data_IF_312659894211
#
_entry.id   IF_312659894211
#
_cell.length_a   1.000
_cell.length_b   1.000
_cell.length_c   1.000
_cell.angle_alpha   90.00
_cell.angle_beta   90.00
_cell.angle_gamma   90.00
#
_symmetry.space_group_name_H-M   'P 1'
#
loop_
_entity.id
_entity.type
_entity.pdbx_description
1 polymer ?
#
# COMPACT_ATOMS: atom_id res chain seq x y z
N UNK A 1 -39.28 41.53 -65.49
CA UNK A 1 -39.04 42.85 -65.47
C UNK A 1 -39.67 44.17 -65.08
N UNK A 2 -39.09 44.69 -64.04
CA UNK A 2 -39.71 46.21 -62.96
C UNK A 2 -41.16 46.01 -62.56
N UNK A 3 -41.40 46.38 -61.24
CA UNK A 3 -40.35 47.28 -60.72
C UNK A 3 -41.41 47.15 -59.32
N UNK A 4 -40.43 47.98 -58.09
CA UNK A 4 -40.93 48.46 -56.80
C UNK A 4 -42.32 49.02 -56.42
N UNK A 5 -42.90 48.81 -55.28
CA UNK A 5 -42.75 49.94 -54.05
C UNK A 5 -43.47 48.88 -53.07
N UNK A 6 -42.69 48.73 -51.37
CA UNK A 6 -43.49 50.43 -51.31
C UNK A 6 -42.85 49.58 -49.48
N UNK A 7 -42.77 51.35 -48.47
CA UNK A 7 -42.44 50.84 -46.98
C UNK A 7 -43.06 50.47 -46.26
N UNK A 8 -42.83 49.58 -45.14
CA UNK A 8 -42.65 50.68 -44.28
C UNK A 8 -41.95 50.14 -42.78
N UNK A 9 -41.58 51.03 -42.11
CA UNK A 9 -40.78 51.27 -40.59
C UNK A 9 -41.36 50.60 -39.47
N UNK A 10 -40.80 49.82 -38.11
CA UNK A 10 -41.27 49.69 -37.48
C UNK A 10 -40.15 49.40 -36.50
N UNK A 11 -39.67 50.62 -35.24
CA UNK A 11 -38.81 50.60 -34.36
C UNK A 11 -39.03 49.21 -33.95
N UNK A 12 -37.97 48.98 -33.07
CA UNK A 12 -38.25 48.47 -31.76
C UNK A 12 -36.73 48.28 -31.09
N UNK A 13 -36.17 48.79 -30.37
CA UNK A 13 -35.40 49.18 -29.42
C UNK A 13 -33.68 48.54 -29.46
N UNK A 14 -32.71 49.01 -29.79
CA UNK A 14 -30.99 49.43 -29.39
C UNK A 14 -31.37 48.65 -28.12
N UNK A 15 -30.74 47.57 -27.78
CA UNK A 15 -30.29 46.83 -26.50
C UNK A 15 -28.89 46.60 -27.03
N UNK A 16 -28.03 47.68 -26.73
CA UNK A 16 -26.62 47.99 -26.48
C UNK A 16 -26.07 46.83 -25.23
N UNK A 17 -26.04 45.49 -25.92
CA UNK A 17 -25.58 44.49 -24.83
C UNK A 17 -23.85 45.12 -25.22
N UNK A 18 -23.48 46.17 -24.31
CA UNK A 18 -22.04 45.71 -23.15
C UNK A 18 -21.35 44.71 -23.63
N UNK A 19 -20.94 44.45 -24.73
CA UNK A 19 -19.76 43.22 -24.73
C UNK A 19 -18.46 43.37 -23.79
N UNK A 20 -18.13 43.01 -22.62
CA UNK A 20 -17.57 42.97 -21.96
C UNK A 20 -16.36 42.24 -22.32
N UNK A 21 -16.07 43.02 -23.19
CA UNK A 21 -14.62 42.82 -24.06
C UNK A 21 -13.40 42.03 -22.70
N UNK A 22 -13.34 40.74 -22.53
CA UNK A 22 -12.65 40.43 -21.31
C UNK A 22 -10.96 40.55 -21.95
N UNK A 23 -10.28 41.29 -22.67
CA UNK A 23 -8.88 41.69 -22.60
C UNK A 23 -8.33 41.16 -21.47
N UNK A 24 -7.23 39.78 -21.99
CA UNK A 24 -6.18 39.82 -21.01
C UNK A 24 -5.61 40.79 -20.35
N UNK A 25 -5.51 41.37 -19.51
CA UNK A 25 -4.64 42.30 -19.02
C UNK A 25 -3.23 42.36 -18.89
N UNK A 26 -2.48 42.33 -19.74
CA UNK A 26 -0.60 41.77 -20.11
C UNK A 26 -0.54 42.96 -19.42
N UNK A 27 0.32 42.80 -18.73
CA UNK A 27 1.07 43.71 -16.88
C UNK A 27 1.54 44.56 -18.00
N UNK A 28 1.66 45.80 -18.34
CA UNK A 28 2.66 46.55 -19.18
C UNK A 28 3.73 46.48 -18.48
N UNK A 29 4.85 46.44 -19.52
CA UNK A 29 6.35 46.33 -19.25
C UNK A 29 7.31 47.34 -17.84
N UNK A 30 6.62 48.45 -18.04
CA UNK A 30 6.77 49.87 -17.67
C UNK A 30 5.79 49.47 -15.90
N UNK A 31 5.06 48.91 -15.98
CA UNK A 31 4.90 48.33 -14.45
C UNK A 31 5.67 47.90 -13.41
N UNK A 32 6.55 46.73 -14.53
CA UNK A 32 7.27 45.91 -14.31
C UNK A 32 8.61 46.49 -13.39
N UNK A 33 9.58 47.61 -14.49
CA UNK A 33 10.34 48.14 -14.41
C UNK A 33 10.00 49.01 -13.03
N UNK A 34 9.15 49.26 -12.70
CA UNK A 34 8.18 50.65 -11.57
C UNK A 34 8.62 49.64 -10.19
N UNK A 35 8.58 48.12 -10.42
CA UNK A 35 8.19 47.40 -9.15
C UNK A 35 6.94 47.49 -8.59
N UNK A 36 6.12 47.84 -9.26
CA UNK A 36 4.35 47.47 -9.15
C UNK A 36 3.66 46.56 -9.70
N UNK A 37 4.59 45.43 -10.03
CA UNK A 37 4.10 44.22 -11.12
C UNK A 37 3.11 43.12 -10.24
N UNK A 38 3.92 42.87 -8.97
CA UNK A 38 2.82 41.76 -7.80
C UNK A 38 1.64 42.25 -7.56
N UNK A 39 0.65 41.60 -8.43
CA UNK A 39 -0.92 41.84 -8.17
C UNK A 39 -1.05 40.45 -7.56
N UNK A 40 -1.10 40.53 -6.78
CA UNK A 40 -1.87 39.13 -5.81
C UNK A 40 -2.73 38.56 -5.33
N UNK A 41 -2.70 37.59 -6.61
CA UNK A 41 -4.09 36.45 -6.77
C UNK A 41 -4.40 36.09 -5.49
N UNK A 42 -4.17 35.82 -4.09
CA UNK A 42 -4.17 35.91 -3.28
C UNK A 42 -5.13 36.14 -2.38
N UNK A 43 -5.55 37.16 -2.91
CA UNK A 43 -6.95 37.85 -2.06
C UNK A 43 -8.41 38.01 -2.18
N UNK A 44 -8.75 37.12 -3.57
CA UNK A 44 -9.91 36.74 -3.95
C UNK A 44 -9.89 35.59 -4.32
N UNK A 45 -9.57 34.46 -3.69
CA UNK A 45 -9.34 33.11 -2.80
C UNK A 45 -9.62 33.09 -1.27
N UNK A 46 -10.01 34.29 -0.87
CA UNK A 46 -10.44 34.13 0.71
C UNK A 46 -11.59 34.17 1.13
N UNK A 47 -12.47 34.00 0.09
CA UNK A 47 -14.21 33.82 0.37
C UNK A 47 -14.73 32.96 -0.21
N UNK A 48 -14.02 31.96 -1.11
CA UNK A 48 -14.41 30.40 -1.65
C UNK A 48 -14.10 29.88 -1.01
N UNK A 49 -14.32 29.13 0.26
CA UNK A 49 -14.33 28.14 1.00
C UNK A 49 -14.89 26.46 -0.05
N UNK A 50 -13.59 26.31 -0.66
CA UNK A 50 -13.78 25.01 -1.35
C UNK A 50 -14.76 24.25 -0.66
N UNK A 51 -15.90 23.84 -1.19
CA UNK A 51 -16.61 22.73 -0.95
C UNK A 51 -15.62 21.30 0.18
N UNK A 52 -15.79 20.90 1.25
CA UNK A 52 -15.34 19.73 2.16
C UNK A 52 -14.86 18.87 1.21
N UNK A 53 -13.92 18.26 0.58
CA UNK A 53 -13.64 17.27 -0.28
C UNK A 53 -13.51 16.22 0.04
N UNK A 54 -14.33 15.22 -0.33
CA UNK A 54 -14.67 14.06 -0.03
C UNK A 54 -14.24 13.00 0.43
N UNK A 55 -14.35 12.68 2.08
CA UNK A 55 -13.75 11.55 2.59
C UNK A 55 -13.15 10.44 2.27
N UNK A 56 -12.11 10.17 1.50
CA UNK A 56 -12.15 8.71 1.23
C UNK A 56 -12.16 7.89 1.62
N UNK A 57 -12.50 6.49 1.59
CA UNK A 57 -12.84 5.54 2.40
C UNK A 57 -11.22 4.80 2.78
N UNK A 58 -11.46 4.61 4.50
CA UNK A 58 -10.25 4.37 4.99
C UNK A 58 -9.39 3.43 5.15
N UNK A 59 -10.31 2.51 4.14
CA UNK A 59 -8.84 1.37 3.01
C UNK A 59 -7.74 2.36 1.92
N UNK A 60 -8.37 3.54 1.91
CA UNK A 60 -7.36 4.26 0.35
C UNK A 60 -6.47 4.88 1.32
N UNK A 61 -6.52 5.23 2.29
CA UNK A 61 -5.74 6.05 3.44
C UNK A 61 -4.60 4.84 3.54
N UNK A 62 -3.52 5.60 3.19
CA UNK A 62 -2.33 4.94 4.41
C UNK A 62 -2.33 4.92 5.93
N UNK A 63 -1.66 4.39 6.79
CA UNK A 63 -1.58 4.47 8.41
C UNK A 63 -0.87 5.58 8.24
N UNK A 64 -1.60 6.30 9.27
CA UNK A 64 -0.63 7.83 9.35
C UNK A 64 0.85 7.83 10.18
N UNK A 65 1.17 6.78 10.55
CA UNK A 65 2.10 6.11 11.96
C UNK A 65 2.22 4.94 11.49
N UNK A 66 2.90 4.57 10.36
CA UNK A 66 3.61 3.26 9.81
C UNK A 66 4.74 2.99 10.59
N UNK A 67 4.95 2.04 11.28
CA UNK A 67 6.37 1.41 11.98
C UNK A 67 7.47 0.79 10.94
N UNK A 68 6.81 0.85 9.48
CA UNK A 68 7.81 0.14 8.51
C UNK A 68 7.31 0.68 6.96
N UNK A 69 7.97 0.70 5.85
CA UNK A 69 7.63 1.00 4.67
C UNK A 69 7.94 -0.31 3.99
N UNK A 70 6.67 -0.99 3.20
CA UNK A 70 7.07 -2.03 2.72
C UNK A 70 6.61 -1.50 0.69
N UNK A 71 8.09 -2.23 0.49
CA UNK A 71 8.05 -1.40 -1.06
C UNK A 71 8.33 -2.69 -1.95
N UNK A 72 7.32 -2.58 -3.11
CA UNK A 72 7.76 -3.51 -4.26
C UNK A 72 8.41 -2.90 -4.85
N UNK A 73 9.77 -4.24 -5.44
CA UNK A 73 10.45 -3.47 -5.86
C UNK A 73 10.43 -4.03 -7.49
N UNK A 74 9.55 -4.72 -7.78
CA UNK A 74 9.35 -5.55 -9.24
C UNK A 74 8.73 -4.22 -10.39
N UNK A 75 8.77 -5.39 -11.54
CA UNK A 75 7.69 -4.65 -12.46
C UNK A 75 6.15 -3.59 -12.35
N UNK A 76 5.63 -2.85 -12.56
CA UNK A 76 4.44 -2.51 -12.61
C UNK A 76 3.05 -3.28 -12.46
N UNK A 77 3.65 -4.24 -14.33
CA UNK A 77 2.54 -5.51 -14.66
C UNK A 77 2.42 -6.24 -13.75
N UNK A 78 3.33 -6.48 -12.69
CA UNK A 78 3.99 -7.61 -11.81
C UNK A 78 3.00 -7.63 -10.28
N UNK A 79 3.02 -5.99 -9.67
CA UNK A 79 2.70 -5.71 -8.80
C UNK A 79 0.93 -5.08 -8.86
N UNK A 80 0.70 -4.98 -10.17
CA UNK A 80 -0.69 -4.74 -10.62
C UNK A 80 -1.41 -6.19 -10.51
N UNK A 81 -0.74 -7.20 -10.99
CA UNK A 81 -1.22 -8.62 -10.87
C UNK A 81 -1.73 -8.68 -9.47
N UNK A 82 -0.68 -8.82 -8.30
CA UNK A 82 -0.47 -9.22 -7.31
C UNK A 82 0.51 -8.27 -6.45
N UNK A 83 -0.15 -7.97 -5.14
CA UNK A 83 1.50 -6.98 -4.43
C UNK A 83 0.92 -7.31 -2.72
N UNK A 84 1.93 -7.56 -1.53
CA UNK A 84 1.23 -7.49 -0.24
C UNK A 84 0.31 -5.73 0.16
N UNK A 85 -0.05 -5.98 0.49
CA UNK A 85 -1.44 -5.00 1.11
C UNK A 85 -0.88 -3.87 1.56
N UNK A 86 -0.78 -2.94 1.69
CA UNK A 86 -0.08 -1.82 1.96
C UNK A 86 1.09 -1.45 1.09
N UNK A 87 1.93 -2.48 0.41
CA UNK A 87 3.12 -1.84 -0.15
C UNK A 87 2.89 -0.60 -1.40
N UNK A 88 4.03 -0.01 -1.25
CA UNK A 88 4.31 0.76 -2.86
C UNK A 88 5.27 0.30 -3.57
N UNK A 89 4.54 0.19 -4.83
CA UNK A 89 5.29 0.15 -5.76
C UNK A 89 6.45 0.77 -6.28
N UNK A 90 7.39 0.22 -6.27
CA UNK A 90 8.92 1.26 -6.55
C UNK A 90 9.84 0.04 -7.63
N UNK A 91 9.70 0.51 -8.91
CA UNK A 91 10.14 -0.70 -9.73
C UNK A 91 11.61 -0.76 -9.58
N UNK A 92 12.47 -1.55 -9.39
CA UNK A 92 14.15 -2.01 -9.62
C UNK A 92 14.62 -0.34 -10.11
N UNK A 93 14.37 -0.59 -11.86
CA UNK A 93 14.85 0.69 -12.92
C UNK A 93 14.97 2.09 -12.02
N UNK A 94 14.42 2.58 -11.02
CA UNK A 94 14.21 3.67 -10.69
C UNK A 94 15.47 3.64 -9.59
N UNK A 95 16.15 3.05 -8.67
CA UNK A 95 17.30 3.04 -8.00
C UNK A 95 18.40 3.18 -8.81
N UNK A 96 18.45 2.78 -10.22
CA UNK A 96 19.59 3.37 -11.63
C UNK A 96 19.34 4.55 -11.60
N UNK A 97 18.45 5.61 -10.87
CA UNK A 97 18.48 7.14 -11.52
C UNK A 97 19.77 7.76 -10.69
N UNK A 98 19.96 9.02 -11.56
CA UNK A 98 20.93 9.49 -10.97
C UNK A 98 20.76 11.13 -10.22
N UNK A 99 19.33 11.10 -10.82
CA UNK A 99 18.69 12.01 -9.55
C UNK A 99 17.39 11.86 -9.03
N UNK A 100 17.21 12.26 -8.34
CA UNK A 100 15.89 11.88 -7.13
C UNK A 100 15.85 10.02 -7.36
N UNK A 101 16.70 9.09 -6.68
CA UNK A 101 16.47 7.87 -7.20
C UNK A 101 15.65 7.18 -5.93
N UNK A 102 14.94 8.24 -5.31
CA UNK A 102 14.16 7.24 -4.02
C UNK A 102 13.04 8.55 -3.74
N UNK A 103 11.48 7.61 -3.88
CA UNK A 103 10.46 8.49 -3.10
C UNK A 103 10.94 9.48 -2.03
N UNK A 104 9.66 10.05 -1.78
CA UNK A 104 9.58 10.67 -0.76
C UNK A 104 9.15 10.32 0.59
N UNK A 105 8.63 9.05 0.83
CA UNK A 105 8.63 8.21 1.37
C UNK A 105 9.74 7.40 2.06
N UNK A 106 10.51 6.88 1.23
CA UNK A 106 11.46 6.40 1.76
C UNK A 106 12.65 7.21 2.42
N UNK A 107 12.29 8.53 1.60
CA UNK A 107 14.22 9.37 2.44
C UNK A 107 13.25 9.58 3.85
N UNK A 108 11.80 9.77 3.94
CA UNK A 108 11.20 10.36 5.26
C UNK A 108 11.50 9.08 6.21
N UNK A 109 11.50 7.85 5.37
CA UNK A 109 12.09 6.57 6.18
C UNK A 109 13.46 6.69 7.02
N UNK A 110 14.55 7.39 6.06
CA UNK A 110 16.08 6.97 5.96
C UNK A 110 16.40 6.95 7.48
N UNK A 111 16.99 6.07 7.88
CA UNK A 111 17.24 5.60 9.09
C UNK A 111 16.70 6.08 10.27
N UNK A 112 15.98 6.26 10.11
CA UNK A 112 14.37 6.80 11.42
C UNK A 112 14.35 5.72 12.29
N UNK A 113 14.46 6.51 13.66
CA UNK A 113 14.39 5.45 15.05
C UNK A 113 13.12 4.81 14.80
N UNK A 114 13.09 3.59 15.11
CA UNK A 114 12.02 2.69 15.69
C UNK A 114 10.79 2.36 14.15
N UNK A 115 11.21 3.09 12.85
CA UNK A 115 10.82 2.72 11.60
C UNK A 115 12.03 2.06 10.88
N UNK A 116 11.20 1.06 9.73
CA UNK A 116 11.89 0.52 8.83
C UNK A 116 11.37 0.09 7.25
N UNK A 117 12.49 -0.02 6.44
CA UNK A 117 12.23 -0.38 5.28
C UNK A 117 12.24 -1.52 4.68
N UNK A 118 10.94 -1.96 4.23
CA UNK A 118 11.19 -3.51 3.84
C UNK A 118 10.73 -3.42 2.39
N UNK A 119 12.34 -4.43 1.66
CA UNK A 119 12.22 -4.41 -0.07
C UNK A 119 11.47 -6.03 -0.33
N UNK A 120 10.89 -5.81 -1.02
CA UNK A 120 10.56 -7.18 -1.75
C UNK A 120 10.45 -7.36 -2.79
N UNK A 121 10.59 -8.58 -3.72
CA UNK A 121 10.02 -9.03 -4.74
C UNK A 121 9.93 -10.81 -4.93
N UNK A 122 9.95 -11.47 -5.97
CA UNK A 122 9.46 -12.23 -6.08
C UNK A 122 9.82 -13.90 -5.38
N UNK A 123 11.45 -13.32 -5.25
CA UNK A 123 12.28 -14.42 -4.89
C UNK A 123 13.53 -13.70 -4.07
N UNK A 124 13.39 -12.78 -3.99
CA UNK A 124 14.54 -12.17 -3.03
C UNK A 124 15.75 -11.57 -3.90
N UNK A 125 15.43 -12.11 -5.21
CA UNK A 125 16.78 -11.51 -5.95
C UNK A 125 17.00 -10.04 -6.13
N UNK A 126 15.94 -9.09 -6.99
CA UNK A 126 15.59 -8.11 -7.56
C UNK A 126 15.40 -6.89 -6.13
N UNK A 127 14.96 -7.66 -5.25
CA UNK A 127 15.43 -6.58 -4.02
C UNK A 127 16.90 -6.98 -3.34
N UNK A 128 17.68 -7.97 -3.36
CA UNK A 128 18.72 -7.69 -2.56
C UNK A 128 19.93 -6.41 -3.25
N UNK A 129 19.91 -6.82 -4.86
CA UNK A 129 20.55 -5.80 -5.40
C UNK A 129 19.90 -4.16 -5.22
N UNK A 130 18.24 -3.42 -4.92
CA UNK A 130 17.97 -3.04 -4.46
C UNK A 130 18.45 -2.51 -3.24
N UNK A 131 18.50 -3.27 -2.34
CA UNK A 131 18.77 -3.06 -0.75
C UNK A 131 20.25 -2.70 -0.55
N UNK A 132 21.04 -3.32 -1.25
CA UNK A 132 22.67 -2.87 -1.47
C UNK A 132 22.96 -1.77 -2.35
N UNK A 133 21.73 -1.02 -3.18
CA UNK A 133 21.64 0.12 -3.90
C UNK A 133 21.36 1.18 -2.77
N UNK A 134 20.55 0.83 -2.24
CA UNK A 134 20.03 1.78 -0.73
C UNK A 134 20.70 1.82 0.39
N UNK A 135 21.80 1.02 0.78
CA UNK A 135 22.68 1.05 1.75
C UNK A 135 24.55 1.53 1.23
N UNK A 136 24.80 1.00 0.05
CA UNK A 136 25.70 2.11 -0.33
C UNK A 136 25.54 3.57 -0.48
N UNK A 137 23.84 4.21 -0.23
CA UNK A 137 23.42 5.62 -0.04
C UNK A 137 23.38 6.09 0.84
N UNK A 138 23.69 5.08 1.96
CA UNK A 138 23.85 5.31 3.41
C UNK A 138 22.05 4.96 3.82
N UNK A 139 21.34 3.88 3.66
CA UNK A 139 20.18 3.80 4.29
C UNK A 139 20.45 2.58 5.15
N UNK A 140 20.58 2.23 6.33
CA UNK A 140 20.84 1.67 7.44
C UNK A 140 19.99 0.74 7.69
N UNK A 141 18.53 1.35 7.98
CA UNK A 141 17.32 0.47 8.40
C UNK A 141 16.71 -0.23 6.97
N UNK A 142 17.68 -0.48 6.03
CA UNK A 142 16.43 -1.23 5.44
C UNK A 142 16.48 -2.87 5.07
N UNK A 143 15.83 -3.75 5.25
CA UNK A 143 15.95 -5.07 5.02
C UNK A 143 15.08 -5.40 4.09
N UNK A 144 15.46 -7.09 3.29
CA UNK A 144 14.83 -7.52 2.33
C UNK A 144 13.74 -9.20 3.07
N UNK A 145 13.15 -8.87 2.45
CA UNK A 145 11.26 -10.18 2.56
C UNK A 145 12.68 -11.30 2.40
N UNK A 146 12.87 -12.02 3.05
CA UNK A 146 13.61 -13.16 2.83
C UNK A 146 12.62 -14.81 1.92
N UNK A 147 12.87 -15.00 0.79
CA UNK A 147 12.05 -16.04 0.25
C UNK A 147 11.26 -15.16 -0.56
N UNK A 148 11.18 -13.66 -0.75
CA UNK A 148 10.26 -13.13 -1.30
C UNK A 148 8.78 -13.52 -1.41
N UNK A 149 7.75 -13.01 -2.52
CA UNK A 149 6.46 -13.17 -2.74
C UNK A 149 6.35 -14.67 -2.41
N UNK A 150 7.15 -15.50 -2.93
CA UNK A 150 6.85 -17.10 -3.15
C UNK A 150 6.37 -17.65 -1.73
N UNK A 151 7.80 -17.18 -0.88
CA UNK A 151 8.34 -18.41 0.24
C UNK A 151 6.63 -17.43 1.71
N UNK A 152 6.06 -15.89 1.21
CA UNK A 152 4.98 -15.29 1.63
C UNK A 152 3.93 -16.36 1.23
N UNK A 153 3.22 -16.27 0.29
CA UNK A 153 2.14 -17.01 -0.58
C UNK A 153 2.28 -18.86 0.05
N UNK A 154 3.30 -19.17 0.75
CA UNK A 154 3.50 -20.71 0.71
C UNK A 154 3.11 -20.73 2.36
N UNK A 155 3.18 -19.69 3.23
CA UNK A 155 3.00 -19.22 4.58
C UNK A 155 1.54 -19.10 5.04
N UNK A 156 1.68 -17.97 3.92
CA UNK A 156 0.23 -17.02 4.49
C UNK A 156 -0.65 -16.81 3.11
N UNK A 157 -1.06 -17.63 2.60
CA UNK A 157 -1.56 -17.69 1.43
C UNK A 157 -2.56 -16.98 1.03
N UNK A 158 -3.50 -16.08 2.23
CA UNK A 158 -4.39 -15.11 2.31
C UNK A 158 -4.54 -14.26 3.36
N UNK A 159 -4.86 -12.92 2.47
CA UNK A 159 -5.26 -12.17 3.85
C UNK A 159 -4.12 -11.06 3.45
N UNK A 160 -2.63 -11.65 3.05
CA UNK A 160 -1.93 -10.30 3.61
C UNK A 160 -1.58 -9.79 1.99
N UNK A 161 -2.15 -10.55 0.71
CA UNK A 161 -1.68 -10.14 -0.75
C UNK A 161 -3.07 -9.83 -1.52
N UNK A 162 -3.11 -8.83 -2.01
CA UNK A 162 -4.71 -8.74 -3.20
C UNK A 162 -4.05 -9.43 -4.32
N UNK A 163 -4.92 -9.38 -5.39
CA UNK A 163 -4.78 -9.86 -6.45
C UNK A 163 -4.49 -11.31 -6.47
N UNK A 164 -4.58 -12.08 -8.07
CA UNK A 164 -4.21 -13.87 -8.01
C UNK A 164 -2.63 -13.87 -8.32
N UNK A 165 -1.97 -14.56 -7.30
CA UNK A 165 -0.71 -15.47 -7.69
C UNK A 165 -0.03 -15.70 -8.70
N UNK A 166 0.36 -15.76 -9.34
CA UNK A 166 1.26 -16.57 -10.31
C UNK A 166 1.43 -17.94 -10.41
N UNK A 167 1.10 -19.01 -11.23
CA UNK A 167 1.32 -20.26 -10.84
C UNK A 167 3.00 -20.79 -10.30
N UNK A 168 3.39 -19.80 -11.02
CA UNK A 168 4.77 -19.43 -11.17
C UNK A 168 5.45 -19.48 -9.16
N UNK A 169 4.69 -18.94 -8.51
CA UNK A 169 4.81 -18.57 -7.49
C UNK A 169 4.58 -19.44 -6.53
N UNK A 170 4.28 -20.61 -6.74
CA UNK A 170 4.16 -21.85 -5.69
C UNK A 170 4.90 -23.14 -6.37
N UNK A 171 5.93 -22.84 -7.47
CA UNK A 171 6.62 -24.21 -7.51
C UNK A 171 7.88 -24.04 -6.71
N UNK A 172 8.01 -24.81 -6.45
CA UNK A 172 9.06 -25.22 -4.80
C UNK A 172 10.55 -25.11 -5.83
N UNK A 173 11.20 -24.88 -5.87
CA UNK A 173 12.75 -24.52 -6.21
C UNK A 173 13.60 -25.80 -6.04
N UNK A 174 13.64 -26.53 -4.83
CA UNK A 174 14.07 -28.27 -4.50
C UNK A 174 13.51 -28.95 -5.62
N UNK A 175 14.56 -29.03 -6.12
CA UNK A 175 14.33 -30.14 -7.38
C UNK A 175 14.60 -31.69 -6.44
N UNK A 176 14.00 -31.91 -5.14
CA UNK A 176 13.93 -33.09 -4.67
C UNK A 176 12.14 -32.63 -3.84
N UNK A 177 11.32 -32.45 -4.05
CA UNK A 177 9.94 -32.70 -3.00
C UNK A 177 8.70 -33.16 -3.92
N UNK A 178 8.71 -34.60 -3.94
CA UNK A 178 7.21 -35.20 -4.44
C UNK A 178 6.42 -34.79 -2.80
N UNK A 179 6.32 -34.58 -2.39
CA UNK A 179 5.29 -33.96 -1.08
C UNK A 179 3.75 -33.46 -1.67
N UNK A 180 2.99 -34.43 -1.63
CA UNK A 180 1.55 -34.03 -1.92
C UNK A 180 1.29 -32.71 -0.91
N UNK A 181 1.61 -31.65 -0.93
CA UNK A 181 1.45 -30.65 0.12
C UNK A 181 -0.54 -30.22 -0.75
N UNK A 182 -1.39 -30.06 -0.30
CA UNK A 182 -2.79 -29.63 -0.47
C UNK A 182 -3.01 -29.00 -1.69
N UNK A 183 -2.84 -29.49 -3.10
CA UNK A 183 -2.54 -28.06 -4.32
C UNK A 183 -3.81 -27.96 -4.43
N UNK A 184 -3.54 -26.41 -3.68
CA UNK A 184 -4.48 -25.43 -4.07
C UNK A 184 -4.67 -25.57 -5.34
N UNK A 185 -6.59 -25.99 -6.22
CA UNK A 185 -6.59 -25.84 -7.43
C UNK A 185 -6.17 -24.83 -7.65
N UNK A 186 -5.44 -24.06 -8.79
CA UNK A 186 -5.17 -23.61 -9.56
C UNK A 186 -6.43 -23.06 -10.91
N UNK A 187 -6.81 -22.66 -10.56
CA UNK A 187 -8.07 -22.49 -12.01
C UNK A 187 -7.58 -21.36 -12.81
N UNK A 188 -6.67 -21.71 -13.89
CA UNK A 188 -6.27 -20.25 -14.48
C UNK A 188 -7.12 -19.21 -15.15
N UNK A 189 -8.78 -19.68 -15.41
CA UNK A 189 -9.64 -18.91 -15.51
C UNK A 189 -10.64 -17.65 -15.05
N UNK A 190 -9.66 -17.28 -13.75
CA UNK A 190 -10.35 -16.53 -12.56
C UNK A 190 -9.02 -15.70 -12.56
N UNK A 191 -8.15 -15.39 -13.14
CA UNK A 191 -7.29 -13.80 -12.63
C UNK A 191 -8.35 -12.80 -12.10
N UNK A 192 -8.01 -12.49 -10.67
CA UNK A 192 -8.67 -11.43 -9.89
C UNK A 192 -7.11 -10.66 -9.96
N UNK A 193 -7.59 -9.35 -10.56
CA UNK A 193 -6.59 -7.84 -10.59
C UNK A 193 -6.01 -7.73 -9.16
N UNK A 194 -5.25 -6.95 -8.62
CA UNK A 194 -4.98 -6.59 -6.81
C UNK A 194 -6.10 -5.46 -7.41
N UNK A 195 -6.42 -5.21 -6.02
CA UNK A 195 -7.05 -3.42 -5.64
C UNK A 195 -5.73 -3.15 -5.33
N UNK A 196 -5.88 -1.94 -6.19
CA UNK A 196 -4.79 -1.05 -6.06
C UNK A 196 -4.77 0.46 -4.55
N UNK A 197 -6.28 0.18 -4.70
CA UNK A 197 -6.92 1.21 -3.96
C UNK A 197 -6.52 0.56 -2.26
N UNK A 198 -6.09 -0.57 -1.97
CA UNK A 198 -6.15 -1.07 -0.67
C UNK A 198 -5.30 -0.83 -0.70
N UNK A 199 -4.90 0.33 0.58
CA UNK A 199 -3.60 0.94 1.42
C UNK A 199 -4.23 0.11 2.95
N UNK A 200 -4.61 -0.29 3.42
CA UNK A 200 -5.16 -1.06 4.54
C UNK A 200 -5.44 -2.38 4.39
N UNK A 201 -5.45 -2.98 5.48
CA UNK A 201 -5.88 -4.07 5.48
C UNK A 201 -7.45 -4.20 6.18
N UNK A 202 -8.47 -4.50 5.14
CA UNK A 202 -9.67 -5.04 6.11
C UNK A 202 -10.03 -5.83 6.87
N UNK A 203 -11.18 -5.62 7.49
CA UNK A 203 -11.54 -6.39 8.94
C UNK A 203 -11.41 -8.08 8.54
N UNK A 204 -12.08 -9.09 7.34
CA UNK A 204 -11.39 -9.92 6.44
C UNK A 204 -10.36 -10.30 6.10
N UNK A 205 -9.35 -9.43 6.10
CA UNK A 205 -8.04 -10.11 6.07
C UNK A 205 -7.66 -9.97 7.05
N UNK A 206 -7.98 -9.24 7.85
CA UNK A 206 -7.69 -9.41 9.68
C UNK A 206 -7.84 -10.61 10.17
N UNK A 207 -8.91 -11.09 9.98
CA UNK A 207 -9.77 -12.36 10.46
C UNK A 207 -8.93 -13.67 10.06
N UNK A 208 -8.63 -13.82 8.52
CA UNK A 208 -8.34 -14.40 7.90
C UNK A 208 -6.51 -14.56 8.11
N UNK A 209 -5.89 -13.83 8.78
CA UNK A 209 -4.57 -13.34 8.81
C UNK A 209 -4.46 -14.27 10.49
N UNK A 210 -5.07 -14.03 11.37
CA UNK A 210 -5.03 -14.22 12.68
C UNK A 210 -5.49 -15.94 12.50
N UNK A 211 -5.89 -16.51 11.72
CA UNK A 211 -6.37 -17.68 12.09
C UNK A 211 -5.62 -18.71 11.46
N UNK A 212 -4.56 -18.14 10.27
CA UNK A 212 -3.09 -18.55 9.67
C UNK A 212 -2.28 -18.30 10.33
N UNK A 213 -1.98 -17.35 11.41
CA UNK A 213 -0.97 -17.53 12.52
C UNK A 213 -0.74 -18.16 13.69
N UNK A 214 -2.57 -18.42 13.80
CA UNK A 214 -2.77 -19.34 14.71
C UNK A 214 -1.98 -20.98 14.66
N UNK A 215 -2.66 -21.11 13.16
CA UNK A 215 -2.12 -22.55 12.76
C UNK A 215 -1.06 -22.17 12.59
N UNK A 216 0.21 -21.38 12.33
CA UNK A 216 1.52 -21.39 11.95
C UNK A 216 2.14 -21.53 13.32
N UNK A 217 1.17 -20.82 14.50
CA UNK A 217 2.08 -20.98 15.57
C UNK A 217 2.06 -22.32 16.97
N UNK A 218 0.98 -23.22 16.07
CA UNK A 218 0.20 -24.03 17.47
C UNK A 218 0.91 -25.38 16.18
N UNK A 219 0.96 -25.20 14.97
CA UNK A 219 2.14 -26.51 14.24
C UNK A 219 3.23 -27.18 15.26
N UNK A 220 3.51 -28.36 14.96
CA UNK A 220 3.91 -28.97 16.22
C UNK A 220 5.91 -28.35 15.67
N UNK A 221 6.54 -27.77 15.97
CA UNK A 221 7.58 -27.73 15.97
C UNK A 221 8.96 -28.45 15.93
N UNK A 222 9.05 -29.58 15.32
CA UNK A 222 10.21 -30.31 14.45
C UNK A 222 11.14 -29.97 13.90
N UNK A 223 11.14 -28.44 13.68
CA UNK A 223 12.06 -27.61 13.63
C UNK A 223 12.79 -26.94 14.18
N UNK A 224 13.77 -26.85 15.19
CA UNK A 224 14.00 -26.20 16.40
C UNK A 224 14.01 -24.77 15.75
N UNK A 225 13.58 -23.84 16.85
CA UNK A 225 14.24 -22.94 17.22
C UNK A 225 13.23 -22.30 18.53
N UNK A 226 13.80 -22.21 19.67
CA UNK A 226 13.59 -21.86 20.38
C UNK A 226 14.03 -20.28 20.27
N UNK A 227 12.61 -19.39 20.40
CA UNK A 227 12.84 -17.58 20.69
C UNK A 227 11.21 -17.68 21.59
N UNK A 228 11.71 -17.54 22.86
CA UNK A 228 10.71 -16.70 23.53
C UNK A 228 9.09 -16.40 23.66
N UNK A 229 8.55 -17.19 24.11
CA UNK A 229 7.02 -16.56 23.81
C UNK A 229 6.83 -15.84 25.18
N UNK A 230 6.53 -13.84 24.89
CA UNK A 230 6.30 -13.33 25.76
C UNK A 230 4.75 -13.17 25.20
N UNK A 231 3.67 -13.77 26.13
CA UNK A 231 1.94 -13.59 26.17
C UNK A 231 1.93 -11.98 26.68
N UNK A 232 0.95 -11.45 26.19
CA UNK A 232 0.10 -10.33 26.17
C UNK A 232 -0.96 -11.20 26.61
N UNK A 233 -1.52 -11.17 28.45
CA UNK A 233 -2.38 -11.59 29.05
C UNK A 233 -3.73 -10.88 28.96
N UNK A 234 -4.54 -10.74 27.36
CA UNK A 234 -5.61 -10.24 27.68
C UNK A 234 -6.57 -10.91 28.68
N UNK A 235 -6.55 -10.40 29.86
CA UNK A 235 -7.75 -11.32 30.67
C UNK A 235 -9.47 -10.82 30.19
N UNK A 236 -10.05 -11.84 29.84
CA UNK A 236 -11.32 -12.28 29.00
C UNK A 236 -11.49 -13.53 30.49
N UNK A 237 -12.25 -12.66 31.80
CA UNK A 237 -12.83 -13.27 32.83
C UNK A 237 -14.46 -13.76 32.05
N UNK A 238 -14.61 -15.18 31.87
CA UNK A 238 -15.63 -16.12 32.02
C UNK A 238 -15.30 -17.97 32.62
N UNK A 239 -15.95 -18.11 33.81
CA UNK A 239 -16.65 -18.77 34.67
C UNK A 239 -16.06 -20.45 34.28
N UNK A 240 -15.94 -21.19 34.74
CA UNK A 240 -16.12 -22.37 35.32
C UNK A 240 -16.45 -23.60 34.41
N UNK A 241 -15.17 -24.73 35.23
CA UNK A 241 -16.03 -25.72 35.32
C UNK A 241 -14.54 -26.71 36.31
N UNK A 242 -15.28 -27.17 37.66
CA UNK A 242 -14.44 -27.78 38.36
C UNK A 242 -14.84 -29.52 38.10
N UNK A 243 -13.89 -30.26 37.37
CA UNK A 243 -14.12 -31.31 37.67
C UNK A 243 -12.82 -32.14 38.58
N UNK A 244 -13.48 -32.45 40.00
CA UNK A 244 -13.07 -32.95 41.16
C UNK A 244 -12.89 -34.57 40.58
N UNK A 245 -12.01 -35.38 40.77
CA UNK A 245 -11.69 -36.64 40.54
C UNK A 245 -10.43 -37.12 41.56
N UNK A 246 -11.41 -37.88 42.83
CA UNK A 246 -10.90 -38.32 43.75
C UNK A 246 -9.90 -39.67 43.44
N UNK A 247 -9.08 -40.02 43.22
CA UNK A 247 -9.00 -41.67 43.40
C UNK A 247 -7.86 -42.11 43.51
N UNK A 248 -7.24 -42.46 44.18
CA UNK A 248 -6.33 -43.05 45.68
C UNK A 248 -5.19 -44.43 45.22
N UNK A 249 -4.08 -43.95 45.66
CA UNK A 249 -3.25 -44.78 46.36
C UNK A 249 -1.46 -44.83 45.56
N UNK A 250 -1.10 -45.05 46.44
CA UNK A 250 0.54 -46.05 46.74
C UNK A 250 1.49 -46.37 45.71
N UNK A 251 2.66 -45.30 45.63
CA UNK A 251 3.91 -45.84 46.06
C UNK A 251 4.94 -45.27 46.55
N UNK A 252 5.78 -44.25 47.53
CA UNK A 252 7.26 -44.50 47.58
C UNK A 252 8.20 -44.68 46.49
N UNK A 253 9.12 -43.73 46.18
CA UNK A 253 10.45 -43.22 47.33
C UNK A 253 11.16 -42.32 46.69
N UNK A 254 11.74 -41.44 47.15
CA UNK A 254 12.74 -40.15 46.57
C UNK A 254 14.07 -40.94 46.54
N UNK A 255 15.02 -40.84 45.68
CA UNK A 255 16.32 -40.99 45.60
C UNK A 255 17.12 -39.41 45.85
N UNK A 256 18.11 -39.72 46.93
CA UNK A 256 19.67 -39.07 46.68
C UNK A 256 19.95 -38.45 45.21
#
# INVERSE_FOLDING_TARGET
MMNESEENDDDVEDDIVERVETTPRQSKFLDVIRGTGELNMREQNKNLELPPKPKLPKEQTPYSQSPYLLVDVRDSDAYEQCHMITAESYPSTNFSRTMNPFSHQMLQFKNMEGHIIILYDTDELIATECATTMAQRGFENVFVLSGGLRVLAQKLPNGLITGSLPAEAFHSFDGKSKLKSGRVKYNPKNKIPADMNLKRFTHDHLGVLSDSLDNLLLAPSDAGSRLSKSKIDTRSRSRASMLTTTSSNSNIKPWK
#
